data_IF_436645708016
#
_entry.id   IF_436645708016
#
_cell.length_a   1.000
_cell.length_b   1.000
_cell.length_c   1.000
_cell.angle_alpha   90.00
_cell.angle_beta   90.00
_cell.angle_gamma   90.00
#
_symmetry.space_group_name_H-M   'P 1'
#
loop_
_entity.id
_entity.type
_entity.pdbx_description
1 polymer ?
#
# COMPACT_ATOMS: atom_id res chain seq x y z
N UNK A 1 -21.62 8.38 7.18
CA UNK A 1 -20.49 8.48 7.47
C UNK A 1 -19.80 8.48 5.69
N UNK A 2 -18.55 9.30 5.84
CA UNK A 2 -17.88 9.00 4.62
C UNK A 2 -17.20 8.10 4.53
N UNK A 3 -16.98 7.10 3.50
CA UNK A 3 -16.42 6.02 3.24
C UNK A 3 -14.48 6.35 3.31
N UNK A 4 -13.79 5.87 4.10
CA UNK A 4 -12.73 5.91 4.07
C UNK A 4 -12.18 5.00 2.77
N UNK A 5 -11.09 5.21 2.03
CA UNK A 5 -10.31 4.73 1.76
C UNK A 5 -8.76 4.14 1.05
N UNK A 6 -8.42 3.54 1.77
CA UNK A 6 -7.50 3.11 2.25
C UNK A 6 -6.44 2.28 1.63
N UNK A 7 -4.80 3.04 1.51
CA UNK A 7 -4.17 2.54 0.57
C UNK A 7 -3.25 1.98 0.57
N UNK A 8 -2.36 0.89 0.61
CA UNK A 8 -1.33 0.36 1.60
C UNK A 8 -0.20 -0.15 0.77
N UNK A 9 0.82 -0.17 0.77
CA UNK A 9 2.23 -0.45 -0.01
C UNK A 9 2.52 -1.43 0.88
N UNK A 10 2.88 -3.07 0.79
CA UNK A 10 3.54 -3.88 1.45
C UNK A 10 5.25 -4.37 1.20
N UNK A 11 5.37 -4.39 2.28
CA UNK A 11 6.84 -4.88 2.60
C UNK A 11 7.21 -4.55 3.86
N UNK A 12 9.25 -4.98 4.06
CA UNK A 12 9.21 -4.74 5.62
C UNK A 12 9.52 -3.27 6.08
N UNK A 13 8.89 -2.12 5.33
CA UNK A 13 7.95 -1.45 6.10
C UNK A 13 6.59 -1.37 5.10
N UNK A 14 5.30 -0.93 5.77
CA UNK A 14 4.04 -0.73 5.18
C UNK A 14 4.08 0.70 5.74
N UNK A 15 3.60 1.41 4.19
CA UNK A 15 3.33 2.09 4.18
C UNK A 15 1.49 2.61 3.99
N UNK A 16 0.88 3.28 4.83
CA UNK A 16 -0.67 3.51 4.47
C UNK A 16 -0.55 4.99 4.62
N UNK A 17 -2.04 4.95 3.65
CA UNK A 17 -2.11 6.34 3.10
C UNK A 17 -3.97 6.48 2.99
N UNK A 18 -4.63 6.91 4.04
CA UNK A 18 -5.87 7.44 4.24
C UNK A 18 -6.64 8.43 3.41
N UNK A 19 -7.47 8.16 2.49
CA UNK A 19 -8.51 9.24 1.64
C UNK A 19 -9.26 9.08 2.29
N UNK A 20 -9.86 10.06 2.58
CA UNK A 20 -11.57 10.75 2.68
C UNK A 20 -12.21 11.93 2.29
N UNK A 21 -13.19 12.19 2.27
CA UNK A 21 -14.34 13.23 1.58
C UNK A 21 -13.28 13.98 0.55
N UNK A 22 -12.55 13.15 -0.49
CA UNK A 22 -11.48 13.52 -1.89
C UNK A 22 -10.10 14.30 -1.06
N UNK A 23 -10.07 13.74 -0.31
CA UNK A 23 -8.78 14.30 0.25
C UNK A 23 -7.57 13.76 1.29
N UNK A 24 -6.49 13.60 0.90
CA UNK A 24 -5.45 13.06 1.79
C UNK A 24 -5.32 13.31 3.41
N UNK A 25 -5.61 12.49 4.00
CA UNK A 25 -5.56 13.36 5.41
C UNK A 25 -4.22 12.49 6.41
N UNK A 26 -3.80 11.27 5.96
CA UNK A 26 -2.64 10.84 6.36
C UNK A 26 -1.69 9.99 5.71
N UNK A 27 -0.71 9.98 5.84
CA UNK A 27 0.54 9.23 4.99
C UNK A 27 1.53 8.52 6.17
N UNK A 28 1.48 7.81 6.25
CA UNK A 28 2.40 6.94 7.67
C UNK A 28 3.12 5.65 7.19
N UNK A 29 4.11 5.12 7.48
CA UNK A 29 5.08 4.49 7.29
C UNK A 29 5.29 3.62 8.71
N UNK A 30 5.20 2.25 8.66
CA UNK A 30 5.08 1.58 10.39
C UNK A 30 5.38 0.30 9.33
N UNK A 31 5.49 -0.35 10.95
CA UNK A 31 5.48 -2.40 10.62
C UNK A 31 4.13 -2.90 10.13
N UNK A 32 4.16 -4.07 9.72
CA UNK A 32 2.88 -4.66 9.54
C UNK A 32 1.84 -4.61 10.41
N UNK A 33 2.13 -5.37 11.54
CA UNK A 33 1.25 -5.04 12.82
C UNK A 33 0.88 -4.18 13.62
N UNK A 34 1.34 -3.06 13.43
CA UNK A 34 0.98 -1.65 13.76
C UNK A 34 0.24 -0.86 12.89
N UNK A 35 0.05 -1.10 11.50
CA UNK A 35 -0.74 -0.92 10.65
C UNK A 35 -1.88 -1.51 10.68
N UNK A 36 -1.41 -2.96 10.69
CA UNK A 36 -2.92 -3.66 11.33
C UNK A 36 -3.78 -3.22 12.22
N UNK A 37 -3.42 -2.82 13.25
CA UNK A 37 -3.61 -2.65 14.77
C UNK A 37 -4.39 -0.92 14.68
N UNK A 38 -3.57 -0.45 13.92
CA UNK A 38 -4.17 0.66 13.80
C UNK A 38 -6.21 1.01 12.87
N UNK A 39 -5.25 0.46 11.65
CA UNK A 39 -6.46 -0.11 10.75
C UNK A 39 -7.98 -0.75 11.61
N UNK A 40 -7.73 -1.64 12.57
CA UNK A 40 -8.51 -2.28 13.51
C UNK A 40 -9.09 -0.79 14.53
N UNK A 41 -8.04 -0.29 15.35
CA UNK A 41 -8.99 0.76 16.23
C UNK A 41 -9.40 1.56 16.01
N UNK A 42 -9.05 2.66 14.38
CA UNK A 42 -9.79 3.42 13.54
C UNK A 42 -10.60 3.56 12.47
N UNK A 43 -10.44 2.67 12.06
CA UNK A 43 -11.09 2.63 10.68
C UNK A 43 -12.31 0.77 10.67
N UNK A 44 -13.04 0.79 11.36
CA UNK A 44 -14.50 0.03 10.87
C UNK A 44 -14.78 -0.05 9.80
N UNK A 45 -14.30 -1.47 9.51
CA UNK A 45 -14.85 -2.61 8.09
C UNK A 45 -16.13 -1.81 6.96
N UNK A 46 -17.21 -1.26 8.04
CA UNK A 46 -18.64 -1.09 7.30
C UNK A 46 -18.16 0.11 7.04
N UNK A 47 -17.13 0.89 6.66
CA UNK A 47 -16.94 2.77 6.38
C UNK A 47 -15.78 2.58 5.81
N UNK A 48 -15.10 1.60 5.79
CA UNK A 48 -13.51 1.79 5.20
C UNK A 48 -12.90 0.56 3.93
N UNK A 49 -12.81 0.60 2.73
CA UNK A 49 -12.04 0.27 1.66
C UNK A 49 -10.85 -0.09 2.12
N UNK A 50 -9.88 -1.07 1.36
CA UNK A 50 -8.86 -1.40 1.72
C UNK A 50 -8.21 -1.54 0.03
N UNK A 51 -7.35 -0.47 -0.17
CA UNK A 51 -6.51 -1.31 -1.61
C UNK A 51 -4.51 -1.81 -1.35
N UNK A 52 -4.74 -2.69 -1.48
CA UNK A 52 -3.60 -3.10 -0.76
C UNK A 52 -2.46 -3.22 -2.20
N UNK A 53 -1.19 -3.29 -2.16
CA UNK A 53 -0.12 -3.61 -2.86
C UNK A 53 -0.10 -5.44 -3.25
N UNK A 54 0.11 -6.16 -4.28
CA UNK A 54 0.03 -7.51 -4.19
C UNK A 54 1.48 -8.02 -5.01
N UNK A 55 2.55 -8.16 -4.32
CA UNK A 55 3.68 -8.99 -4.82
C UNK A 55 3.40 -9.61 -5.53
N UNK A 56 2.59 -10.45 -5.29
CA UNK A 56 1.72 -11.94 -6.27
C UNK A 56 2.08 -11.62 -7.60
N UNK A 57 1.45 -10.53 -7.90
CA UNK A 57 0.65 -9.86 -9.45
C UNK A 57 2.06 -9.48 -10.09
N UNK A 58 2.89 -9.69 -9.94
CA UNK A 58 4.08 -9.08 -10.45
C UNK A 58 4.70 -10.25 -11.19
N UNK A 59 5.46 -10.08 -12.59
CA UNK A 59 5.92 -10.94 -13.37
C UNK A 59 7.97 -10.31 -13.31
N UNK A 60 8.02 -11.33 -12.64
CA UNK A 60 9.42 -11.75 -12.33
C UNK A 60 10.89 -11.11 -12.71
N UNK A 61 12.11 -10.84 -12.29
CA UNK A 61 12.90 -10.63 -12.42
C UNK A 61 13.66 -11.50 -13.51
N UNK A 62 14.15 -11.34 -14.60
CA UNK A 62 14.68 -12.50 -16.16
C UNK A 62 16.41 -11.93 -15.72
N UNK A 63 16.94 -13.13 -15.79
CA UNK A 63 17.90 -13.74 -16.17
C UNK A 63 18.71 -14.26 -14.51
N UNK A 64 19.91 -14.87 -14.46
CA UNK A 64 20.89 -15.72 -13.86
C UNK A 64 21.59 -15.02 -13.22
N UNK A 65 21.97 -13.96 -11.83
CA UNK A 65 23.00 -13.24 -11.44
C UNK A 65 22.46 -13.54 -10.10
N UNK A 66 23.70 -13.27 -9.03
CA UNK A 66 23.58 -13.57 -7.37
C UNK A 66 22.63 -12.58 -7.17
N UNK A 67 22.60 -11.22 -7.68
CA UNK A 67 21.57 -9.97 -7.48
C UNK A 67 20.37 -10.64 -8.04
N UNK A 68 19.98 -11.15 -8.81
CA UNK A 68 18.87 -12.18 -8.93
C UNK A 68 18.25 -12.53 -8.11
N UNK A 69 19.08 -13.44 -7.50
CA UNK A 69 18.57 -14.39 -6.64
C UNK A 69 18.32 -14.01 -5.52
N UNK A 70 19.29 -12.90 -4.63
CA UNK A 70 19.16 -12.05 -3.59
C UNK A 70 17.90 -11.71 -3.55
N UNK A 71 17.02 -10.71 -5.06
CA UNK A 71 15.77 -10.25 -5.55
C UNK A 71 14.94 -10.89 -5.27
N UNK A 72 14.94 -12.61 -5.99
CA UNK A 72 13.87 -13.29 -5.84
C UNK A 72 13.75 -13.68 -4.49
N UNK A 73 14.59 -13.80 -3.34
CA UNK A 73 14.31 -14.17 -2.17
C UNK A 73 13.65 -13.16 -1.43
N UNK A 74 13.99 -12.16 -1.16
CA UNK A 74 13.14 -10.71 -1.07
C UNK A 74 11.89 -10.52 -1.45
N UNK A 75 11.31 -11.08 -2.79
CA UNK A 75 10.23 -10.83 -3.47
C UNK A 75 9.37 -12.29 -2.68
N UNK A 76 10.24 -13.40 -2.43
CA UNK A 76 9.38 -14.71 -1.12
C UNK A 76 8.56 -14.02 0.03
N UNK A 77 8.97 -12.98 0.95
CA UNK A 77 9.02 -11.84 2.13
C UNK A 77 8.23 -10.98 1.51
N UNK A 78 7.51 -10.46 -0.02
CA UNK A 78 7.26 -9.59 0.70
C UNK A 78 5.74 -10.50 -0.11
N UNK A 79 5.42 -11.49 -0.96
CA UNK A 79 4.81 -12.15 -0.97
C UNK A 79 4.06 -12.57 0.07
N UNK A 80 4.53 -13.28 1.13
CA UNK A 80 4.15 -13.49 2.38
C UNK A 80 3.17 -12.84 3.22
N UNK A 81 3.57 -11.44 2.98
CA UNK A 81 2.97 -10.49 4.04
C UNK A 81 1.62 -10.02 3.04
N UNK A 82 1.89 -10.30 1.45
CA UNK A 82 0.48 -10.17 0.68
C UNK A 82 -0.53 -11.02 0.70
N UNK A 83 0.02 -12.04 1.45
CA UNK A 83 -1.07 -13.64 2.29
C UNK A 83 -1.49 -13.21 3.34
N UNK A 84 -0.35 -12.51 4.22
CA UNK A 84 -1.02 -11.93 5.71
C UNK A 84 -1.93 -11.30 5.10
N UNK A 85 -2.10 -10.19 4.92
CA UNK A 85 -3.13 -9.00 4.61
C UNK A 85 -4.35 -9.76 4.18
N UNK A 86 -4.48 -10.91 3.15
CA UNK A 86 -5.54 -11.54 2.33
C UNK A 86 -6.29 -12.05 3.55
N UNK A 87 -5.03 -12.86 4.23
CA UNK A 87 -5.70 -13.59 5.08
C UNK A 87 -6.33 -12.52 6.46
N UNK A 88 -6.00 -11.88 7.32
CA UNK A 88 -6.58 -10.67 7.98
C UNK A 88 -7.66 -9.95 7.41
N UNK A 89 -7.68 -9.47 6.27
CA UNK A 89 -8.95 -8.55 5.74
C UNK A 89 -10.26 -9.84 5.51
N UNK A 90 -10.16 -10.89 5.92
CA UNK A 90 -11.06 -11.82 5.50
C UNK A 90 -11.33 -12.36 6.98
N UNK A 91 -10.41 -11.88 7.41
CA UNK A 91 -11.16 -12.45 9.16
C UNK A 91 -11.81 -11.53 10.11
N UNK A 92 -11.33 -9.82 9.70
CA UNK A 92 -12.07 -9.00 9.87
C UNK A 92 -12.89 -8.09 8.95
N UNK A 93 -13.54 -8.80 7.83
CA UNK A 93 -14.82 -8.23 6.78
C UNK A 93 -14.22 -7.37 6.39
N UNK A 94 -13.04 -6.81 6.42
CA UNK A 94 -12.83 -5.79 5.24
C UNK A 94 -13.59 -6.10 3.61
N UNK A 95 -13.64 -4.61 2.63
CA UNK A 95 -13.96 -4.41 2.04
C UNK A 95 -12.51 -4.46 1.17
N UNK A 96 -11.59 -5.73 0.38
CA UNK A 96 -10.78 -5.41 -0.10
C UNK A 96 -10.19 -5.34 -1.66
N UNK A 97 -9.45 -4.73 -2.06
CA UNK A 97 -9.12 -4.61 -3.63
C UNK A 97 -7.67 -4.77 -3.87
N UNK A 98 -7.00 -6.07 -4.01
CA UNK A 98 -5.48 -6.23 -4.47
C UNK A 98 -5.23 -5.63 -5.78
N UNK A 99 -4.11 -4.75 -5.57
CA UNK A 99 -3.44 -3.86 -6.75
C UNK A 99 -2.12 -4.51 -7.32
N UNK A 100 -1.87 -4.30 -8.45
CA UNK A 100 -0.54 -5.05 -8.79
C UNK A 100 0.37 -3.45 -8.78
N UNK A 101 1.52 -4.05 -8.10
CA UNK A 101 2.32 -3.26 -7.92
C UNK A 101 3.02 -1.69 -9.39
N UNK A 102 3.08 -1.08 -9.06
CA UNK A 102 3.35 0.34 -9.49
C UNK A 102 4.77 -0.24 -10.54
N UNK A 103 4.45 0.23 -11.65
CA UNK A 103 5.84 -0.02 -12.48
C UNK A 103 6.85 1.56 -12.18
N UNK A 104 7.92 1.41 -12.00
CA UNK A 104 8.50 2.02 -11.89
C UNK A 104 9.02 3.47 -12.35
N UNK A 105 8.09 3.53 -14.22
CA UNK A 105 8.19 4.33 -14.55
C UNK A 105 6.88 5.15 -14.82
N UNK A 106 5.55 4.93 -13.73
CA UNK A 106 5.10 5.49 -13.60
C UNK A 106 4.81 6.01 -11.90
N UNK A 107 5.85 5.98 -11.26
CA UNK A 107 6.30 6.44 -10.00
C UNK A 107 6.09 8.41 -9.93
N UNK A 108 5.32 8.76 -8.88
CA UNK A 108 5.25 10.15 -8.79
C UNK A 108 6.37 10.56 -8.43
N UNK A 109 7.00 11.62 -8.95
CA UNK A 109 8.20 12.83 -8.02
C UNK A 109 7.10 12.84 -6.69
N UNK A 110 8.04 13.74 -5.47
CA UNK A 110 7.55 14.17 -4.29
C UNK A 110 6.29 15.55 -5.29
N UNK A 111 6.67 16.13 -6.25
CA UNK A 111 6.30 17.61 -6.58
C UNK A 111 5.17 17.07 -7.69
N UNK A 112 5.34 16.31 -8.09
CA UNK A 112 3.88 16.06 -8.67
C UNK A 112 3.02 15.79 -7.68
N UNK A 113 3.14 14.35 -6.86
CA UNK A 113 2.78 14.34 -5.64
C UNK A 113 1.67 15.14 -4.63
N UNK A 114 2.72 16.59 -4.20
CA UNK A 114 2.67 17.39 -3.74
C UNK A 114 1.24 18.26 -4.70
N UNK A 115 1.49 18.08 -5.65
CA UNK A 115 0.48 18.96 -6.71
C UNK A 115 -0.64 18.13 -6.84
N UNK A 116 -0.57 17.09 -6.63
CA UNK A 116 -1.63 15.87 -6.83
C UNK A 116 -2.93 16.14 -5.79
N UNK A 117 -2.10 15.93 -4.77
CA UNK A 117 -2.97 15.89 -3.48
C UNK A 117 -2.98 16.77 -2.33
N UNK A 118 -2.21 17.41 -3.07
CA UNK A 118 -2.05 19.04 -2.02
C UNK A 118 -1.51 18.41 -0.52
N UNK A 119 -0.93 17.28 -0.23
CA UNK A 119 0.21 16.85 0.89
C UNK A 119 1.17 17.71 0.79
N UNK A 120 1.36 18.17 2.10
CA UNK A 120 2.33 19.14 2.74
C UNK A 120 3.45 18.55 3.24
N UNK A 121 3.12 17.00 4.13
CA UNK A 121 3.59 16.42 4.76
C UNK A 121 5.51 15.63 3.49
N UNK A 122 6.30 15.08 4.60
CA UNK A 122 7.11 14.87 3.88
C UNK A 122 6.95 13.53 3.28
N UNK A 123 7.07 12.64 2.31
CA UNK A 123 6.77 11.21 1.66
C UNK A 123 8.51 10.42 1.30
N UNK A 124 8.43 9.54 1.56
CA UNK A 124 9.03 8.42 0.50
C UNK A 124 8.25 8.32 -0.56
N UNK A 125 8.97 7.07 -1.63
CA UNK A 125 8.41 6.70 -2.77
C UNK A 125 6.98 5.76 -2.26
N UNK A 126 7.37 4.52 -1.31
CA UNK A 126 6.53 3.72 -1.38
C UNK A 126 5.31 4.47 -0.98
N UNK A 127 5.53 5.63 0.34
CA UNK A 127 4.46 6.22 0.80
C UNK A 127 3.52 7.33 -0.55
N UNK A 128 3.89 7.71 -1.36
CA UNK A 128 3.18 7.64 -2.74
C UNK A 128 2.49 7.19 -3.23
N UNK A 129 3.38 6.22 -3.68
CA UNK A 129 2.37 4.40 -4.36
C UNK A 129 1.64 4.05 -3.47
N UNK A 130 1.35 3.90 -2.03
CA UNK A 130 0.06 3.87 -1.44
C UNK A 130 -1.04 5.38 -1.39
N UNK A 131 -0.82 6.29 -1.21
CA UNK A 131 -1.52 7.41 -1.45
C UNK A 131 -2.02 7.11 -3.22
N UNK A 132 -1.57 6.94 -4.13
CA UNK A 132 -1.79 7.03 -5.32
C UNK A 132 -2.42 5.64 -6.06
N UNK A 133 -2.24 4.35 -5.02
CA UNK A 133 -3.38 3.28 -5.18
C UNK A 133 -4.67 4.08 -5.30
N UNK A 134 -4.88 5.07 -4.53
CA UNK A 134 -6.45 5.29 -3.91
C UNK A 134 -6.78 6.22 -4.74
N UNK A 135 -5.38 7.31 -5.10
CA UNK A 135 -6.18 8.65 -5.73
C UNK A 135 -6.83 8.21 -6.91
N UNK A 136 -8.13 8.90 -7.57
CA UNK A 136 -8.82 8.52 -8.46
C UNK A 136 -10.04 7.53 -8.69
N UNK A 137 -9.82 7.10 -7.18
CA UNK A 137 -10.94 6.42 -6.92
C UNK A 137 -12.15 6.49 -6.13
#
# INVERSE_FOLDING_TARGET
MTIAKIGIDTGTKTDIAVWQDGKLQSVESMTITKAMRKILALYPHKYTKLYIEDARKWVGFSGKTKTTDARLQGAGSVKRDAKIWEDWCKEHDYEVVFVKPMGKGLKKSAEDFKRITKWQGRTNEHSRDAAMIVFGR
#
